data_IF_445918255505
#
_entry.id   IF_445918255505
#
_cell.length_a   1.000
_cell.length_b   1.000
_cell.length_c   1.000
_cell.angle_alpha   90.00
_cell.angle_beta   90.00
_cell.angle_gamma   90.00
#
_symmetry.space_group_name_H-M   'P 1'
#
loop_
_entity.id
_entity.type
_entity.pdbx_description
1 polymer ?
#
# COMPACT_ATOMS: atom_id res chain seq x y z
N UNK A 1 29.29 54.50 -33.21
CA UNK A 1 28.49 53.43 -32.97
C UNK A 1 29.04 52.76 -31.96
N UNK A 2 28.76 52.62 -30.33
CA UNK A 2 29.15 52.04 -29.46
C UNK A 2 28.48 50.92 -29.38
N UNK A 3 28.69 50.08 -29.46
CA UNK A 3 27.98 48.70 -28.62
C UNK A 3 27.99 48.55 -27.42
N UNK A 4 26.82 48.77 -26.67
CA UNK A 4 27.09 48.31 -25.45
C UNK A 4 27.42 46.21 -24.70
N UNK A 5 28.17 46.44 -24.44
CA UNK A 5 28.63 45.39 -23.40
C UNK A 5 27.84 44.95 -22.52
N UNK A 6 26.38 43.98 -22.53
CA UNK A 6 25.41 43.75 -22.00
C UNK A 6 26.24 42.14 -20.97
N UNK A 7 26.73 42.81 -19.55
CA UNK A 7 27.39 41.69 -18.78
C UNK A 7 25.96 41.03 -18.43
N UNK A 8 25.95 39.83 -18.52
CA UNK A 8 25.36 38.77 -18.03
C UNK A 8 25.50 38.45 -16.24
N UNK A 9 24.21 39.05 -15.67
CA UNK A 9 24.22 38.16 -15.03
C UNK A 9 24.17 37.07 -14.46
N UNK A 10 24.95 36.02 -13.56
CA UNK A 10 24.79 34.43 -13.26
C UNK A 10 23.60 34.47 -12.14
N UNK A 11 22.20 33.90 -13.09
CA UNK A 11 21.65 33.79 -11.89
C UNK A 11 21.80 32.72 -11.28
N UNK A 12 22.29 32.41 -10.41
CA UNK A 12 22.56 31.65 -9.36
C UNK A 12 21.69 31.14 -8.61
N UNK A 13 20.57 30.22 -9.33
CA UNK A 13 19.58 29.00 -8.82
C UNK A 13 20.37 28.34 -7.74
N UNK A 14 20.43 28.76 -6.99
CA UNK A 14 20.41 26.87 -5.39
C UNK A 14 19.80 26.65 -5.31
N UNK A 15 19.62 25.82 -6.12
CA UNK A 15 19.25 24.73 -6.00
C UNK A 15 19.32 24.02 -4.37
N UNK A 16 18.52 24.30 -3.40
CA UNK A 16 18.05 23.71 -2.29
C UNK A 16 17.48 22.62 -2.27
N UNK A 17 18.75 21.58 -2.76
CA UNK A 17 18.60 19.89 -3.03
C UNK A 17 17.89 19.74 -1.17
N UNK A 18 16.39 19.93 -1.31
CA UNK A 18 15.92 19.42 -0.11
C UNK A 18 16.28 19.00 1.13
N UNK A 19 16.29 19.49 2.37
CA UNK A 19 16.73 18.88 3.55
C UNK A 19 16.04 17.36 3.88
N UNK A 20 16.92 15.64 3.91
CA UNK A 20 16.35 14.57 3.66
C UNK A 20 15.71 14.32 4.73
N UNK A 21 14.97 13.42 4.90
CA UNK A 21 13.96 12.66 5.85
C UNK A 21 14.58 12.99 7.16
N UNK A 22 13.93 12.90 8.40
CA UNK A 22 14.50 12.54 9.34
C UNK A 22 13.59 11.60 10.29
N UNK A 23 14.58 10.48 10.06
CA UNK A 23 14.21 9.05 10.63
C UNK A 23 15.01 8.59 11.68
N UNK A 24 15.74 9.48 12.58
CA UNK A 24 16.79 8.93 13.26
C UNK A 24 16.51 8.28 14.75
N UNK A 25 15.11 8.58 14.95
CA UNK A 25 14.27 7.96 16.01
C UNK A 25 12.73 8.07 15.78
N UNK A 26 11.78 6.70 15.91
CA UNK A 26 10.57 6.25 15.72
C UNK A 26 10.24 7.49 16.57
N UNK A 27 8.79 8.07 16.05
CA UNK A 27 8.15 9.24 16.12
C UNK A 27 6.46 8.66 16.71
N UNK A 28 6.22 9.07 17.42
CA UNK A 28 4.49 8.68 17.72
C UNK A 28 3.75 9.35 16.88
N UNK A 29 2.76 8.49 16.16
CA UNK A 29 1.73 8.94 15.37
C UNK A 29 0.72 9.88 15.89
N UNK A 30 0.31 10.85 15.52
CA UNK A 30 -0.34 12.23 15.91
C UNK A 30 -1.96 11.78 15.83
N UNK A 31 -2.27 10.78 14.74
CA UNK A 31 -4.18 11.00 14.44
C UNK A 31 -4.45 9.83 15.14
N UNK A 32 -5.89 9.69 15.67
CA UNK A 32 -6.71 8.72 16.27
C UNK A 32 -6.63 7.14 16.18
N UNK A 33 -6.72 7.36 14.57
CA UNK A 33 -5.95 6.10 14.49
C UNK A 33 -4.67 5.54 14.30
N UNK A 34 -3.94 6.34 14.94
CA UNK A 34 -2.53 5.67 14.83
C UNK A 34 -1.74 5.34 14.13
N UNK A 35 -1.81 5.83 13.01
CA UNK A 35 -0.99 5.45 11.62
C UNK A 35 -0.03 6.01 11.82
N UNK A 36 1.58 5.21 11.81
CA UNK A 36 2.69 5.49 11.76
C UNK A 36 3.43 5.08 10.89
N UNK A 37 4.56 5.75 10.10
CA UNK A 37 5.74 4.80 9.60
C UNK A 37 5.95 3.35 9.95
N UNK A 38 6.04 2.54 9.67
CA UNK A 38 6.70 0.86 9.39
C UNK A 38 8.59 1.57 9.98
N UNK A 39 8.88 1.87 11.06
CA UNK A 39 10.13 2.10 10.58
C UNK A 39 11.38 1.34 10.94
N UNK A 40 10.87 -0.27 11.09
CA UNK A 40 11.60 -1.31 10.69
C UNK A 40 11.85 -2.00 9.41
N UNK A 41 10.70 -1.02 8.36
CA UNK A 41 11.01 -1.56 7.04
C UNK A 41 11.93 -0.23 6.88
N UNK A 42 11.55 1.29 7.32
CA UNK A 42 12.67 2.02 6.29
C UNK A 42 13.65 2.14 7.05
N UNK A 43 14.59 1.48 8.19
CA UNK A 43 15.62 1.07 8.32
C UNK A 43 16.28 0.02 8.42
N UNK A 44 15.72 -1.12 8.15
CA UNK A 44 16.25 -2.39 8.05
C UNK A 44 15.81 -3.35 6.48
N UNK A 45 15.16 -3.23 5.96
CA UNK A 45 14.62 -3.60 4.60
C UNK A 45 15.39 -2.48 3.53
N UNK A 46 16.06 -3.74 2.54
CA UNK A 46 16.24 -4.97 2.00
C UNK A 46 17.29 -4.95 3.36
N UNK A 47 18.03 -4.65 3.26
CA UNK A 47 19.13 -4.31 4.46
C UNK A 47 19.47 -3.75 5.56
N UNK A 48 19.98 -4.23 6.79
CA UNK A 48 20.00 -2.42 7.78
C UNK A 48 20.67 -1.36 6.70
N UNK A 49 20.23 -0.71 7.11
CA UNK A 49 20.40 0.99 6.75
C UNK A 49 20.93 2.11 7.85
N UNK A 50 22.22 2.66 8.64
CA UNK A 50 22.23 3.87 9.16
C UNK A 50 20.62 5.04 9.19
N UNK A 51 19.75 4.83 9.85
CA UNK A 51 18.99 5.74 9.88
C UNK A 51 19.14 7.69 9.34
N UNK A 52 20.26 7.73 9.83
CA UNK A 52 20.97 9.19 9.56
C UNK A 52 21.20 9.28 7.95
N UNK A 53 22.14 8.06 7.33
CA UNK A 53 22.11 8.57 5.95
C UNK A 53 20.50 8.50 5.32
N UNK A 54 20.84 10.17 4.55
CA UNK A 54 19.71 10.19 3.74
C UNK A 54 19.79 10.11 2.46
N UNK A 55 21.16 9.39 2.21
CA UNK A 55 21.27 9.78 0.75
C UNK A 55 20.61 8.03 0.23
N UNK A 56 20.45 7.33 0.66
CA UNK A 56 20.06 6.23 0.21
C UNK A 56 18.47 5.90 0.27
N UNK A 57 18.52 5.21 -0.78
CA UNK A 57 16.69 5.26 -1.09
C UNK A 57 16.33 4.74 -0.33
N UNK A 58 15.00 4.33 0.67
CA UNK A 58 14.42 3.61 1.02
C UNK A 58 13.28 3.06 0.88
N UNK A 59 12.55 2.36 1.56
CA UNK A 59 11.23 2.26 1.18
C UNK A 59 10.25 2.48 2.30
N UNK A 60 9.07 2.60 2.31
CA UNK A 60 8.17 3.26 2.98
C UNK A 60 6.30 2.61 2.94
N UNK A 61 6.50 2.39 4.47
CA UNK A 61 4.94 1.80 4.21
C UNK A 61 4.25 2.73 5.69
N UNK A 62 3.39 3.10 5.90
CA UNK A 62 2.44 3.37 7.48
C UNK A 62 1.31 2.31 7.35
N UNK A 63 1.48 2.30 9.00
CA UNK A 63 0.66 0.82 9.54
C UNK A 63 -0.14 1.16 10.83
N UNK A 64 -1.16 0.66 10.98
CA UNK A 64 -1.24 1.00 12.05
C UNK A 64 -2.12 -0.75 12.65
N UNK A 65 -2.90 -0.95 13.90
CA UNK A 65 -3.40 -1.88 14.33
C UNK A 65 -4.30 -1.43 15.05
N UNK A 66 -5.51 -2.03 15.43
CA UNK A 66 -6.65 -1.23 16.12
C UNK A 66 -7.03 -2.54 16.86
N UNK A 67 -7.50 -2.89 17.65
CA UNK A 67 -8.34 -3.84 18.75
C UNK A 67 -10.02 -3.41 19.10
N UNK A 68 -10.83 -3.93 19.24
CA UNK A 68 -11.70 -3.22 19.39
C UNK A 68 -12.73 -3.97 20.45
N UNK A 69 -13.11 -3.59 21.46
CA UNK A 69 -13.97 -5.04 22.47
C UNK A 69 -14.89 -5.69 22.13
N UNK A 70 -16.01 -5.32 20.98
CA UNK A 70 -17.01 -6.30 20.19
C UNK A 70 -16.27 -6.37 19.19
N UNK A 71 -16.63 -7.59 18.28
CA UNK A 71 -16.53 -7.95 16.76
C UNK A 71 -16.63 -7.02 15.85
N UNK A 72 -16.00 -6.66 14.96
CA UNK A 72 -15.87 -5.58 14.09
C UNK A 72 -16.86 -5.75 12.79
N UNK A 73 -17.29 -6.89 12.96
CA UNK A 73 -18.68 -7.43 11.98
C UNK A 73 -20.03 -6.33 12.14
N UNK A 74 -19.56 -5.63 13.31
CA UNK A 74 -20.79 -4.44 13.82
C UNK A 74 -19.93 -3.03 13.08
N UNK A 75 -19.10 -2.92 12.72
CA UNK A 75 -18.74 -2.25 11.67
C UNK A 75 -19.21 -1.99 10.13
N UNK A 76 -20.13 -1.44 9.92
CA UNK A 76 -20.27 -1.46 8.78
C UNK A 76 -19.66 -0.83 7.60
N UNK A 77 -19.40 -1.38 6.14
CA UNK A 77 -18.86 -1.38 5.00
C UNK A 77 -18.11 0.07 4.76
N UNK A 78 -18.90 1.18 5.28
CA UNK A 78 -19.32 2.74 4.74
C UNK A 78 -18.86 3.05 5.79
N UNK A 79 -18.42 2.83 7.22
CA UNK A 79 -17.62 3.26 8.34
C UNK A 79 -16.20 2.69 8.16
N UNK A 80 -15.64 1.26 7.32
CA UNK A 80 -14.47 0.79 7.14
C UNK A 80 -14.17 2.11 6.24
N UNK A 81 -15.11 2.03 4.80
CA UNK A 81 -14.49 3.24 3.73
C UNK A 81 -13.82 4.62 4.11
N UNK A 82 -14.21 5.30 5.91
CA UNK A 82 -14.32 6.66 6.31
C UNK A 82 -12.73 6.19 6.89
N UNK A 83 -12.77 5.01 7.19
CA UNK A 83 -11.72 4.86 8.35
C UNK A 83 -10.81 4.64 7.55
N UNK A 84 -10.63 3.87 6.24
CA UNK A 84 -9.25 4.00 5.25
C UNK A 84 -8.75 5.08 4.99
N UNK A 85 -10.03 6.01 4.36
CA UNK A 85 -9.35 7.45 3.85
C UNK A 85 -9.01 8.34 5.02
N UNK A 86 -9.61 8.67 6.59
CA UNK A 86 -8.80 8.88 7.47
C UNK A 86 -7.40 8.39 7.80
N UNK A 87 -7.45 7.51 7.64
CA UNK A 87 -6.10 6.61 7.97
C UNK A 87 -5.01 7.03 6.74
N UNK A 88 -5.43 7.27 5.78
CA UNK A 88 -4.59 7.83 4.41
C UNK A 88 -3.96 9.21 4.68
N UNK A 89 -5.00 10.14 5.26
CA UNK A 89 -4.93 11.70 5.87
C UNK A 89 -3.76 11.11 7.23
N UNK A 90 -3.62 10.72 7.85
CA UNK A 90 -3.07 10.31 8.92
C UNK A 90 -1.66 10.38 8.48
N UNK A 91 -1.34 9.28 6.85
CA UNK A 91 0.12 9.19 6.51
C UNK A 91 0.42 10.52 6.01
N UNK A 92 -0.38 11.51 5.79
CA UNK A 92 0.54 12.92 5.39
C UNK A 92 0.73 13.73 6.38
N UNK A 93 0.05 13.59 7.99
CA UNK A 93 0.45 14.31 9.48
C UNK A 93 1.76 13.56 9.87
N UNK A 94 2.03 12.26 9.46
CA UNK A 94 3.05 11.41 9.90
C UNK A 94 4.37 11.46 9.03
N UNK A 95 4.13 11.49 7.78
CA UNK A 95 5.31 12.20 6.97
C UNK A 95 5.76 13.11 7.03
N UNK A 96 4.91 14.49 7.68
CA UNK A 96 5.32 16.12 8.36
C UNK A 96 6.46 15.52 9.15
N UNK A 97 6.11 15.00 10.31
CA UNK A 97 6.83 14.70 11.57
C UNK A 97 8.49 14.41 11.13
N UNK A 98 8.44 13.29 10.29
CA UNK A 98 9.35 12.77 9.29
C UNK A 98 10.26 13.80 8.53
N UNK A 99 9.93 14.71 7.91
CA UNK A 99 9.94 15.59 6.63
C UNK A 99 10.31 14.89 6.04
N UNK A 100 9.03 13.94 5.11
CA UNK A 100 9.03 12.89 4.18
C UNK A 100 8.73 13.65 3.35
N UNK A 101 9.47 14.11 2.46
CA UNK A 101 8.74 14.80 1.17
C UNK A 101 7.23 13.62 0.10
N UNK A 102 6.79 14.52 -1.07
CA UNK A 102 5.40 14.26 -1.72
C UNK A 102 5.94 12.98 -2.72
N UNK A 103 7.58 12.82 -2.59
CA UNK A 103 7.44 11.79 -3.82
C UNK A 103 7.53 10.38 -3.67
N UNK A 104 7.66 10.41 -1.91
CA UNK A 104 7.65 9.49 -0.87
C UNK A 104 5.87 8.64 -0.69
N UNK A 105 5.28 9.39 -1.19
CA UNK A 105 3.78 9.88 -0.39
C UNK A 105 3.14 8.29 -1.26
N UNK A 106 2.76 7.11 -0.07
CA UNK A 106 2.14 6.36 -1.17
C UNK A 106 0.89 6.95 -1.59
N UNK A 107 -0.03 6.43 -2.56
CA UNK A 107 -1.40 6.23 -2.58
C UNK A 107 -2.50 6.20 -2.68
N UNK A 108 -2.30 5.04 -1.87
CA UNK A 108 -3.45 3.97 -1.32
C UNK A 108 -3.25 3.72 0.11
N UNK A 109 -4.84 3.27 0.64
CA UNK A 109 -4.48 3.16 1.75
C UNK A 109 -5.16 1.76 1.74
N UNK A 110 -5.18 0.63 2.26
CA UNK A 110 -6.34 -0.73 2.80
C UNK A 110 -6.51 -0.58 4.12
N UNK A 111 -7.55 -1.09 4.47
CA UNK A 111 -8.28 -1.72 5.70
C UNK A 111 -8.50 -2.71 5.46
N UNK A 112 -8.25 -3.86 6.61
CA UNK A 112 -8.38 -5.18 6.88
C UNK A 112 -8.75 -5.76 7.81
N UNK A 113 -9.93 -6.07 8.04
CA UNK A 113 -10.81 -6.61 9.55
C UNK A 113 -11.30 -7.59 9.47
N UNK A 114 -10.67 -8.17 10.53
CA UNK A 114 -11.30 -9.24 10.85
C UNK A 114 -11.91 -9.81 12.56
N UNK A 115 -12.65 -10.43 12.73
CA UNK A 115 -12.77 -11.18 14.65
C UNK A 115 -13.10 -9.51 15.22
N UNK A 116 -11.91 -9.16 16.16
CA UNK A 116 -11.86 -7.76 16.89
C UNK A 116 -10.85 -6.89 16.53
N UNK A 117 -10.58 -7.11 15.41
CA UNK A 117 -9.15 -6.32 14.92
C UNK A 117 -9.33 -5.73 13.34
N UNK A 118 -8.30 -5.05 13.27
CA UNK A 118 -8.34 -4.06 11.95
C UNK A 118 -6.85 -3.42 11.76
N UNK A 119 -6.82 -3.84 10.31
CA UNK A 119 -5.08 -3.97 9.91
C UNK A 119 -5.50 -2.46 9.42
N UNK A 120 -4.52 -1.38 9.05
CA UNK A 120 -4.47 -0.15 7.98
C UNK A 120 -3.11 -0.63 7.79
N UNK A 121 -2.82 -0.67 6.59
CA UNK A 121 -1.51 -0.61 5.44
C UNK A 121 -1.59 0.08 4.17
N UNK A 122 -0.86 0.95 4.27
CA UNK A 122 -0.34 2.17 2.58
C UNK A 122 0.37 1.08 2.02
N UNK A 123 -0.26 1.32 0.71
CA UNK A 123 1.05 0.96 -0.68
C UNK A 123 2.38 1.70 -0.27
N UNK A 124 3.39 0.12 -0.47
CA UNK A 124 4.48 0.35 -0.07
C UNK A 124 5.15 1.45 -1.53
N UNK A 125 6.00 2.86 -0.99
CA UNK A 125 7.35 3.00 -1.96
C UNK A 125 8.45 2.70 -2.04
N UNK A 126 9.33 2.97 -2.87
CA UNK A 126 10.61 2.48 -2.52
C UNK A 126 11.07 1.50 -3.85
N UNK A 127 12.34 1.69 -3.87
CA UNK A 127 12.97 0.63 -5.05
C UNK A 127 12.58 -0.99 -5.33
N UNK A 128 12.99 -1.86 -4.28
CA UNK A 128 12.44 -2.98 -3.94
C UNK A 128 11.15 -3.53 -3.60
N UNK A 129 10.20 -4.66 -4.02
CA UNK A 129 9.39 -5.11 -3.34
C UNK A 129 9.25 -5.97 -1.59
N UNK A 130 8.64 -5.54 -0.84
CA UNK A 130 8.74 -6.19 0.54
C UNK A 130 8.21 -7.78 0.16
N UNK A 131 7.01 -7.50 -0.61
CA UNK A 131 5.92 -8.69 -0.81
C UNK A 131 6.92 -10.20 -1.43
N UNK A 132 7.32 -9.48 -2.58
CA UNK A 132 8.40 -10.25 -3.12
C UNK A 132 9.82 -10.96 -2.53
N UNK A 133 10.60 -10.22 -2.25
CA UNK A 133 11.56 -9.92 -1.41
C UNK A 133 11.97 -11.08 -0.27
N UNK A 134 10.45 -10.68 0.49
CA UNK A 134 10.71 -11.07 2.25
C UNK A 134 9.92 -12.46 2.09
N UNK A 135 11.39 -13.43 2.27
CA UNK A 135 11.34 -14.87 2.20
C UNK A 135 9.94 -15.68 3.38
N UNK A 136 9.97 -17.01 3.35
CA UNK A 136 8.87 -17.84 4.10
C UNK A 136 7.97 -17.19 4.94
N UNK A 137 7.30 -16.54 3.85
CA UNK A 137 5.93 -15.92 4.25
C UNK A 137 4.72 -16.63 3.63
N UNK A 138 2.70 -16.63 4.19
CA UNK A 138 2.49 -17.14 3.29
C UNK A 138 1.70 -16.11 2.55
N UNK A 139 1.96 -15.43 2.53
CA UNK A 139 1.89 -14.20 2.05
C UNK A 139 2.44 -14.54 0.16
N UNK A 140 3.48 -14.68 0.01
CA UNK A 140 5.03 -14.73 -0.91
C UNK A 140 4.40 -16.32 -1.48
N UNK A 141 4.36 -17.10 -0.36
CA UNK A 141 3.58 -18.47 -1.26
C UNK A 141 2.21 -18.12 -1.90
N UNK A 142 1.27 -17.66 -1.12
CA UNK A 142 0.52 -17.33 -2.35
C UNK A 142 0.55 -16.52 -3.71
N UNK A 143 1.26 -15.12 -3.54
CA UNK A 143 1.92 -14.62 -4.65
C UNK A 143 2.49 -15.61 -5.83
N UNK A 144 3.24 -16.23 -5.35
CA UNK A 144 4.46 -17.37 -6.29
C UNK A 144 3.24 -18.46 -7.10
N UNK A 145 2.15 -18.66 -6.32
CA UNK A 145 1.03 -19.44 -6.90
C UNK A 145 0.17 -18.41 -8.15
N UNK A 146 -0.10 -17.28 -7.41
CA UNK A 146 -0.29 -16.41 -8.36
C UNK A 146 -0.01 -15.82 -9.58
N UNK A 147 1.43 -16.03 -9.58
CA UNK A 147 2.90 -15.60 -10.80
C UNK A 147 2.88 -17.14 -11.62
N UNK A 148 2.80 -18.14 -10.59
CA UNK A 148 2.57 -19.24 -11.72
C UNK A 148 1.39 -19.51 -12.71
N UNK A 149 0.32 -19.32 -12.23
CA UNK A 149 -1.24 -19.06 -13.23
C UNK A 149 -0.86 -17.63 -13.55
N UNK A 150 -0.10 -16.68 -13.46
CA UNK A 150 -0.02 -15.48 -14.59
C UNK A 150 0.93 -15.84 -15.69
N UNK A 151 2.11 -16.70 -15.29
CA UNK A 151 2.72 -17.11 -16.59
C UNK A 151 2.01 -18.15 -17.54
N UNK A 152 1.23 -18.80 -17.08
CA UNK A 152 0.56 -19.72 -17.98
C UNK A 152 -0.55 -19.28 -18.71
N UNK A 153 -1.56 -17.95 -17.95
CA UNK A 153 -2.71 -17.08 -18.53
C UNK A 153 -2.39 -15.71 -18.96
N UNK A 154 -1.88 -15.48 -18.85
CA UNK A 154 -1.22 -13.99 -18.84
C UNK A 154 -1.15 -13.78 -20.43
N UNK A 155 -0.60 -12.81 -20.77
CA UNK A 155 -0.89 -11.69 -22.13
C UNK A 155 0.50 -12.32 -22.87
N UNK A 156 1.65 -12.83 -21.95
CA UNK A 156 2.81 -13.12 -22.52
C UNK A 156 2.48 -14.78 -22.82
N UNK A 157 1.76 -15.50 -22.61
CA UNK A 157 1.70 -17.03 -22.72
C UNK A 157 2.45 -17.95 -22.18
N UNK A 158 3.13 -17.31 -21.35
CA UNK A 158 4.17 -18.53 -20.39
C UNK A 158 5.72 -17.91 -20.62
N UNK A 159 5.69 -17.03 -21.55
CA UNK A 159 6.98 -16.22 -22.15
C UNK A 159 7.67 -15.17 -21.39
N UNK A 160 6.95 -14.27 -20.18
CA UNK A 160 7.46 -13.56 -19.02
C UNK A 160 7.15 -13.54 -17.62
N UNK A 161 8.31 -13.69 -17.13
CA UNK A 161 8.51 -13.78 -15.77
C UNK A 161 8.30 -12.04 -15.10
N UNK A 162 7.72 -11.38 -15.82
CA UNK A 162 7.18 -10.01 -15.34
C UNK A 162 6.32 -9.97 -14.03
N UNK A 163 6.95 -9.73 -12.94
CA UNK A 163 5.47 -9.68 -11.42
C UNK A 163 4.47 -8.44 -12.39
N UNK A 164 3.32 -8.62 -11.32
CA UNK A 164 2.57 -7.36 -11.29
C UNK A 164 2.66 -6.34 -11.29
N UNK A 165 2.16 -5.02 -12.17
CA UNK A 165 2.33 -3.67 -12.24
C UNK A 165 2.96 -2.62 -10.95
N UNK A 166 2.06 -3.32 -10.22
CA UNK A 166 2.54 -3.04 -8.56
C UNK A 166 3.58 -3.45 -8.32
N UNK A 167 4.27 -4.21 -8.46
CA UNK A 167 5.19 -5.77 -8.16
C UNK A 167 5.16 -6.11 -6.94
N UNK A 168 4.05 -5.84 -6.37
CA UNK A 168 3.30 -6.52 -4.82
C UNK A 168 3.79 -5.68 -3.83
N UNK A 169 3.33 -4.61 -3.76
CA UNK A 169 3.52 -3.03 -3.50
C UNK A 169 2.46 -2.78 -2.88
N UNK A 170 1.26 -3.28 -2.88
CA UNK A 170 -0.07 -3.21 -2.45
C UNK A 170 -0.14 -3.17 -1.05
N UNK A 171 -1.60 -2.31 -0.89
CA UNK A 171 -1.91 -2.27 0.92
C UNK A 171 -2.35 -3.32 1.29
N UNK A 172 -2.98 -4.02 0.72
CA UNK A 172 -3.32 -5.31 0.87
C UNK A 172 -2.62 -6.13 1.40
N UNK A 173 -1.27 -6.50 0.45
CA UNK A 173 -0.65 -7.55 0.43
C UNK A 173 0.57 -6.65 1.91
N UNK A 174 0.40 -5.55 1.98
CA UNK A 174 1.20 -5.49 3.39
C UNK A 174 0.28 -5.60 4.64
N UNK A 175 -1.02 -5.40 4.04
CA UNK A 175 -2.00 -5.76 6.03
C UNK A 175 -2.46 -7.12 5.81
N UNK A 176 -1.92 -7.87 4.77
CA UNK A 176 -2.09 -9.61 5.41
C UNK A 176 -0.63 -9.83 5.58
N UNK A 177 0.68 -9.50 5.44
CA UNK A 177 1.55 -9.51 5.96
C UNK A 177 1.91 -9.36 7.15
N UNK A 178 1.49 -8.47 7.91
CA UNK A 178 1.29 -8.10 9.23
C UNK A 178 0.20 -8.95 9.85
N UNK A 179 -1.17 -9.22 9.05
CA UNK A 179 -1.82 -10.35 9.99
C UNK A 179 -0.97 -11.59 9.99
N UNK A 180 -0.60 -11.98 9.31
CA UNK A 180 0.33 -13.36 8.98
C UNK A 180 1.52 -13.39 10.03
N UNK A 181 2.14 -12.13 10.23
CA UNK A 181 3.21 -11.59 11.26
C UNK A 181 3.16 -11.99 13.02
N UNK A 182 1.67 -11.99 13.16
CA UNK A 182 0.87 -12.30 14.89
C UNK A 182 1.14 -13.67 14.82
N UNK A 183 1.77 -14.41 14.38
CA UNK A 183 1.63 -16.36 14.20
C UNK A 183 0.04 -16.67 14.21
N UNK A 184 -0.56 -16.12 13.19
CA UNK A 184 -1.86 -16.33 12.93
C UNK A 184 -1.79 -17.55 11.80
N UNK A 185 -1.72 -19.02 12.91
CA UNK A 185 -2.11 -19.92 12.33
C UNK A 185 -3.77 -20.17 11.50
N UNK A 186 -4.40 -19.44 11.34
CA UNK A 186 -5.41 -19.70 10.90
C UNK A 186 -5.59 -18.62 9.29
N UNK A 187 -6.13 -18.79 8.54
CA UNK A 187 -6.18 -18.30 7.41
C UNK A 187 -7.19 -17.04 6.90
N UNK A 188 -7.03 -16.62 6.26
CA UNK A 188 -7.68 -15.15 6.58
C UNK A 188 -9.11 -15.43 5.84
N UNK A 189 -9.18 -16.62 4.87
CA UNK A 189 -10.56 -17.02 4.15
C UNK A 189 -11.39 -17.37 5.54
N UNK A 190 -10.37 -18.21 6.57
CA UNK A 190 -11.24 -18.77 7.62
C UNK A 190 -12.03 -17.84 8.69
N UNK A 191 -11.12 -16.82 8.49
CA UNK A 191 -11.84 -15.59 9.19
C UNK A 191 -12.78 -14.73 9.10
N UNK A 192 -13.34 -15.13 8.13
CA UNK A 192 -15.07 -13.99 7.12
C UNK A 192 -13.64 -12.40 7.28
N UNK A 193 -12.88 -12.51 7.01
CA UNK A 193 -11.75 -11.28 6.94
C UNK A 193 -12.52 -9.79 5.51
N UNK A 194 -12.86 -9.03 5.81
CA UNK A 194 -13.04 -7.53 4.96
C UNK A 194 -12.38 -7.01 4.79
N UNK A 195 -11.77 -6.74 3.27
CA UNK A 195 -10.48 -5.77 3.01
C UNK A 195 -11.25 -4.50 1.72
N UNK A 196 -10.91 -3.46 2.21
CA UNK A 196 -10.91 -2.70 0.92
C UNK A 196 -10.12 -1.33 0.80
N UNK A 197 -9.69 -1.00 -0.44
CA UNK A 197 -8.48 -0.28 -0.75
C UNK A 197 -8.65 1.56 -0.96
N UNK A 198 -8.54 2.34 -0.47
CA UNK A 198 -8.89 4.18 -0.85
C UNK A 198 -7.59 4.60 -1.81
N UNK A 199 -7.80 5.08 -3.00
CA UNK A 199 -6.69 5.35 -3.86
C UNK A 199 -7.29 6.77 -3.81
N UNK A 200 -5.82 7.52 -3.60
CA UNK A 200 -6.00 9.10 -4.18
C UNK A 200 -5.90 9.51 -5.65
N UNK A 201 -6.67 9.96 -6.12
CA UNK A 201 -6.28 10.15 -7.47
C UNK A 201 -6.55 11.72 -7.99
N UNK A 202 -6.68 12.30 -8.95
CA UNK A 202 -6.62 13.98 -9.43
C UNK A 202 -7.76 14.63 -9.04
N UNK A 203 -8.78 13.57 -8.66
CA UNK A 203 -10.06 14.28 -8.68
C UNK A 203 -10.36 14.23 -7.12
N UNK A 204 -9.80 13.61 -6.21
CA UNK A 204 -9.80 13.26 -4.88
C UNK A 204 -9.82 11.64 -4.59
N UNK A 205 -10.61 11.11 -3.05
CA UNK A 205 -10.00 9.54 -2.71
C UNK A 205 -11.39 9.30 -3.33
N UNK A 206 -10.77 7.85 -3.74
CA UNK A 206 -11.78 6.48 -4.68
C UNK A 206 -11.35 5.16 -3.27
N UNK A 207 -12.76 4.47 -3.55
CA UNK A 207 -12.83 3.91 -3.10
C UNK A 207 -12.11 2.79 -4.27
N UNK A 208 -11.59 1.66 -4.14
CA UNK A 208 -11.86 0.34 -5.41
C UNK A 208 -11.30 -0.50 -4.65
N UNK A 209 -11.64 -1.75 -5.90
CA UNK A 209 -11.37 -2.77 -5.05
C UNK A 209 -9.39 -2.82 -4.55
N UNK A 210 -9.13 -3.86 -4.13
CA UNK A 210 -7.50 -4.44 -4.10
C UNK A 210 -7.33 -4.24 -5.34
N UNK A 211 -5.71 -3.79 -5.50
CA UNK A 211 -5.09 -3.31 -6.81
C UNK A 211 -5.54 -2.98 -7.86
N UNK A 212 -7.02 -2.32 -7.85
CA UNK A 212 -7.71 -1.53 -8.16
C UNK A 212 -8.46 -2.23 -9.15
N UNK A 213 -9.50 -1.00 -9.98
CA UNK A 213 -10.16 -2.09 -11.24
C UNK A 213 -9.32 -2.46 -12.31
N UNK A 214 -9.56 -3.50 -12.89
CA UNK A 214 -9.04 -3.66 -14.25
C UNK A 214 -9.38 -3.23 -15.21
N UNK A 215 -10.20 -2.48 -15.08
CA UNK A 215 -11.30 -1.84 -16.46
C UNK A 215 -10.82 -0.49 -16.56
N UNK A 216 -9.64 0.18 -15.67
CA UNK A 216 -9.35 1.66 -15.67
C UNK A 216 -8.14 2.06 -15.72
N UNK A 217 -7.52 0.78 -17.10
CA UNK A 217 -5.93 0.97 -17.73
C UNK A 217 -6.10 2.31 -18.89
N UNK A 218 -6.05 3.54 -18.64
CA UNK A 218 -5.34 4.72 -19.26
C UNK A 218 -5.82 4.27 -21.24
N UNK A 219 -7.33 5.01 -21.55
CA UNK A 219 -7.82 5.23 -22.86
C UNK A 219 -6.23 6.00 -23.62
N UNK A 220 -5.32 6.36 -22.98
CA UNK A 220 -4.21 7.18 -23.54
C UNK A 220 -2.87 6.34 -24.29
N UNK A 221 -3.28 5.52 -24.58
CA UNK A 221 -1.98 4.81 -25.23
C UNK A 221 -2.35 4.47 -26.78
N UNK A 222 -1.64 4.86 -27.77
CA UNK A 222 -1.93 4.97 -28.92
C UNK A 222 -1.85 3.65 -29.22
N UNK A 223 -2.96 2.85 -30.21
CA UNK A 223 -2.58 1.23 -30.60
C UNK A 223 -1.59 1.24 -31.80
N UNK A 224 -1.23 -0.22 -31.96
CA UNK A 224 -0.70 -0.21 -32.87
C UNK A 224 -1.30 -0.59 -34.31
N UNK A 225 -1.12 -0.56 -35.47
CA UNK A 225 -1.60 -0.81 -36.78
C UNK A 225 -1.40 -2.27 -36.85
N UNK A 226 -2.48 -2.75 -36.97
CA UNK A 226 -2.76 -3.85 -37.16
C UNK A 226 -2.22 -5.00 -38.18
N UNK A 227 -2.30 -5.95 -36.99
CA UNK A 227 -2.05 -7.37 -37.69
C UNK A 227 -3.01 -8.37 -36.84
N UNK A 228 -3.97 -9.29 -37.34
CA UNK A 228 -5.50 -9.73 -36.87
C UNK A 228 -5.14 -10.85 -35.90
N UNK A 229 -5.29 -11.07 -34.93
CA UNK A 229 -6.42 -11.47 -33.33
C UNK A 229 -6.70 -10.49 -32.90
N UNK A 230 -8.46 -9.79 -32.58
CA UNK A 230 -7.85 -8.80 -32.10
C UNK A 230 -7.67 -8.61 -30.84
N UNK A 231 -6.53 -7.81 -30.11
CA UNK A 231 -5.95 -7.68 -29.01
C UNK A 231 -7.46 -7.68 -27.78
N UNK A 232 -8.37 -7.07 -27.89
CA UNK A 232 -9.61 -6.90 -26.96
C UNK A 232 -9.69 -7.96 -26.26
N UNK A 233 -9.47 -9.23 -26.21
CA UNK A 233 -9.99 -10.46 -25.38
C UNK A 233 -8.50 -10.30 -24.37
N UNK A 234 -7.25 -9.77 -24.56
CA UNK A 234 -6.29 -10.12 -23.77
C UNK A 234 -6.30 -8.84 -23.35
N UNK A 235 -7.11 -7.70 -23.32
CA UNK A 235 -6.72 -7.00 -22.56
C UNK A 235 -7.90 -6.57 -21.05
N UNK A 236 -8.58 -7.88 -21.14
CA UNK A 236 -9.40 -7.84 -19.78
C UNK A 236 -8.77 -8.80 -18.76
N UNK A 237 -7.31 -9.86 -19.33
CA UNK A 237 -6.69 -10.50 -18.97
C UNK A 237 -5.69 -9.68 -18.09
N UNK A 238 -5.21 -8.77 -18.85
CA UNK A 238 -3.87 -7.94 -17.90
C UNK A 238 -3.70 -7.37 -16.80
N UNK A 239 -5.02 -7.10 -16.10
CA UNK A 239 -5.06 -6.74 -14.74
C UNK A 239 -5.47 -7.31 -13.72
N UNK A 240 -5.95 -8.44 -14.37
CA UNK A 240 -6.71 -8.94 -13.19
C UNK A 240 -5.93 -10.54 -12.42
N UNK A 241 -4.74 -10.22 -12.50
CA UNK A 241 -3.81 -11.79 -12.43
C UNK A 241 -2.66 -11.07 -11.19
N UNK A 242 -2.51 -10.94 -9.62
CA UNK A 242 -1.40 -10.76 -9.09
C UNK A 242 -2.06 -10.81 -7.15
N UNK A 243 -2.81 -9.63 -7.00
CA UNK A 243 -3.07 -9.36 -6.06
C UNK A 243 -4.81 -9.53 -5.63
N UNK A 244 -5.69 -9.46 -7.37
CA UNK A 244 -6.97 -9.96 -7.29
C UNK A 244 -7.08 -11.09 -6.58
N UNK A 245 -6.17 -11.82 -7.29
CA UNK A 245 -5.76 -13.50 -7.71
C UNK A 245 -5.44 -13.34 -5.69
N UNK A 246 -4.48 -13.02 -5.12
CA UNK A 246 -4.30 -13.26 -3.87
C UNK A 246 -5.57 -12.77 -3.21
N UNK A 247 -6.42 -11.26 -3.43
CA UNK A 247 -7.31 -11.73 -2.63
C UNK A 247 -8.50 -12.45 -2.49
N UNK A 248 -9.13 -13.07 -3.69
CA UNK A 248 -9.60 -14.49 -4.14
C UNK A 248 -9.38 -15.18 -3.19
N UNK A 249 -8.05 -15.89 -3.54
CA UNK A 249 -7.23 -17.17 -3.03
C UNK A 249 -7.42 -16.76 -1.15
N UNK A 250 -7.05 -15.44 -0.68
CA UNK A 250 -7.27 -15.47 0.50
C UNK A 250 -8.50 -15.69 0.83
N UNK A 251 -10.07 -15.62 0.20
CA UNK A 251 -10.84 -15.62 0.80
C UNK A 251 -11.69 -15.06 1.06
N UNK A 252 -10.54 -13.05 0.89
CA UNK A 252 -10.89 -12.01 1.81
C UNK A 252 -12.37 -11.64 0.61
N UNK A 253 -13.23 -11.28 1.81
CA UNK A 253 -14.05 -10.00 1.13
C UNK A 253 -14.39 -9.02 1.13
N UNK A 254 -14.05 -8.75 -0.05
CA UNK A 254 -13.95 -7.14 -1.01
C UNK A 254 -15.17 -6.19 -0.49
N UNK A 255 -15.35 -5.06 -0.08
CA UNK A 255 -16.29 -4.05 0.15
C UNK A 255 -16.70 -3.53 -0.78
N UNK A 256 -17.62 -3.15 -0.70
CA UNK A 256 -18.57 -2.79 -2.22
C UNK A 256 -18.18 -1.16 -2.19
N UNK A 257 -17.52 -1.45 -3.48
CA UNK A 257 -16.67 0.40 -3.79
C UNK A 257 -17.73 1.88 -3.75
N UNK A 258 -18.64 1.02 -4.17
CA UNK A 258 -20.16 2.00 -4.59
C UNK A 258 -20.36 2.82 -3.08
N UNK A 259 -20.46 2.29 -1.83
CA UNK A 259 -20.78 2.40 -1.11
C UNK A 259 -20.09 3.96 -0.13
N UNK A 260 -21.05 5.31 -0.26
CA UNK A 260 -19.98 6.12 -0.05
C UNK A 260 -19.85 6.25 1.70
N UNK A 261 -18.80 6.53 2.02
CA UNK A 261 -18.39 6.49 3.53
C UNK A 261 -19.15 7.46 4.05
N UNK A 262 -19.40 6.78 5.43
CA UNK A 262 -20.33 7.10 6.50
C UNK A 262 -19.47 7.63 7.67
N UNK A 263 -19.62 8.56 8.68
CA UNK A 263 -18.56 9.08 9.96
C UNK A 263 -18.81 7.43 11.14
N UNK A 264 -18.08 7.88 11.94
CA UNK A 264 -17.72 6.97 13.11
C UNK A 264 -17.19 7.44 14.17
N UNK A 265 -16.70 7.01 15.20
CA UNK A 265 -16.77 7.50 16.59
C UNK A 265 -15.84 6.20 17.21
N UNK A 266 -14.51 6.55 17.27
CA UNK A 266 -13.81 5.36 17.83
C UNK A 266 -14.37 4.74 19.46
N UNK A 267 -14.34 5.70 19.92
CA UNK A 267 -14.74 5.82 21.56
C UNK A 267 -16.25 4.54 21.63
N UNK A 268 -16.86 4.88 20.64
CA UNK A 268 -18.45 3.70 20.80
C UNK A 268 -18.55 2.49 19.32
N UNK A 269 -17.07 2.52 18.86
CA UNK A 269 -17.85 1.86 17.34
C UNK A 269 -17.14 0.28 17.84
N UNK A 270 -17.55 -0.57 17.43
CA UNK A 270 -17.92 -2.01 18.22
C UNK A 270 -17.32 -1.90 19.45
N UNK A 271 -17.71 -1.44 20.44
CA UNK A 271 -17.95 -1.29 21.88
C UNK A 271 -16.50 -0.13 22.27
N UNK A 272 -15.78 0.18 21.35
CA UNK A 272 -14.30 1.38 21.78
C UNK A 272 -13.42 0.17 21.55
N UNK A 273 -12.04 1.01 20.93
CA UNK A 273 -11.17 0.56 21.15
C UNK A 273 -10.70 0.50 21.79
N UNK A 274 -9.61 -0.92 22.50
CA UNK A 274 -8.63 -1.26 23.71
C UNK A 274 -7.26 -1.36 23.72
N UNK A 275 -7.18 -1.96 21.97
CA UNK A 275 -5.39 -1.91 21.85
C UNK A 275 -5.27 -0.92 20.87
N UNK A 276 -4.43 0.27 20.83
CA UNK A 276 -4.00 1.08 19.37
C UNK A 276 -2.60 1.26 19.45
N UNK A 277 -1.92 0.23 18.47
CA UNK A 277 -0.72 0.26 18.23
C UNK A 277 -0.25 -0.38 17.03
N UNK A 278 1.11 -0.61 16.77
CA UNK A 278 1.71 -0.97 15.44
C UNK A 278 2.15 -2.25 15.35
N UNK A 279 1.48 -2.83 14.54
CA UNK A 279 2.35 -4.43 13.63
C UNK A 279 3.97 -3.81 12.75
N UNK A 280 4.84 -4.23 13.39
CA UNK A 280 6.05 -3.82 12.10
C UNK A 280 6.79 -4.80 11.27
N UNK A 281 6.48 -4.81 9.82
CA UNK A 281 7.02 -5.76 9.03
C UNK A 281 8.08 -6.66 9.28
N UNK A 282 9.34 -5.93 9.53
CA UNK A 282 10.47 -6.42 9.48
C UNK A 282 10.96 -6.83 10.98
N UNK A 283 10.10 -6.46 12.01
CA UNK A 283 9.99 -6.50 13.16
C UNK A 283 9.97 -8.06 13.67
N UNK A 284 9.08 -8.44 13.42
CA UNK A 284 8.58 -9.81 13.85
C UNK A 284 9.00 -10.99 13.41
N UNK A 285 9.63 -11.24 12.75
CA UNK A 285 10.18 -12.50 12.11
C UNK A 285 12.15 -12.66 11.68
N UNK A 286 12.38 -12.97 12.96
CA UNK A 286 13.68 -13.50 12.81
C UNK A 286 13.44 -14.77 13.76
N UNK A 287 12.64 -15.92 13.05
CA UNK A 287 12.68 -17.00 13.28
C UNK A 287 12.90 -18.12 11.94
N UNK A 288 13.92 -17.81 11.22
CA UNK A 288 14.98 -19.60 10.95
C UNK A 288 16.04 -19.55 11.34
#
# INVERSE_FOLDING_TARGET
MLVPNISLPLLGIACTFGKGYDITKPLRPKGPLGVALDYSLATSWPEPRDAKDSSVARNWVWTSHLQFKNPVSAITDRQLWQIARDALDEVHVDMKLYKIGRKHRPSAMSVLAWGNEIILASSQRGRSSFSYGYRGTPVLETLELCQITWREDGPGGGETDKEHRNEGKCGELMAAHLYYSQDATVTLAQRNARIGTVVEQSDGLKNTDPCGQPENVSKNRRPPPKVEFTERDLTYRKDNLGCNLFVKREGLMVLDEELAPEPYDLSTLAGGVVVSNQIQLCAVIRRF
#
